data_IF_773810627390
#
_entry.id   IF_773810627390
#
_cell.length_a   1.000
_cell.length_b   1.000
_cell.length_c   1.000
_cell.angle_alpha   90.00
_cell.angle_beta   90.00
_cell.angle_gamma   90.00
#
_symmetry.space_group_name_H-M   'P 1'
#
loop_
_entity.id
_entity.type
_entity.pdbx_description
1 polymer ?
#
# COMPACT_ATOMS: atom_id res chain seq x y z
N UNK A 1 17.57 -14.37 3.11
CA UNK A 1 16.23 -13.97 3.18
C UNK A 1 15.79 -13.28 1.18
N UNK A 2 15.09 -13.90 0.61
CA UNK A 2 14.70 -13.59 -0.69
C UNK A 2 13.16 -12.55 -0.57
N UNK A 3 13.17 -11.67 -1.35
CA UNK A 3 12.30 -10.24 -1.17
C UNK A 3 11.60 -10.82 -2.06
N UNK A 4 9.98 -11.30 -1.99
CA UNK A 4 9.23 -11.12 -2.84
C UNK A 4 8.61 -10.14 -3.87
N UNK A 5 8.92 -10.51 -4.93
CA UNK A 5 8.61 -9.41 -5.95
C UNK A 5 7.15 -8.97 -5.86
N UNK A 6 7.06 -7.93 -6.22
CA UNK A 6 5.66 -7.41 -5.60
C UNK A 6 5.27 -6.13 -7.39
N UNK A 7 4.38 -6.73 -7.94
CA UNK A 7 4.69 -5.42 -8.99
C UNK A 7 2.89 -4.96 -8.89
N UNK A 8 2.94 -3.74 -9.19
CA UNK A 8 3.76 -2.77 -9.11
C UNK A 8 4.79 -2.40 -8.06
N UNK A 9 5.77 -1.68 -8.49
CA UNK A 9 6.95 -1.46 -8.10
C UNK A 9 6.27 -0.90 -6.80
N UNK A 10 6.87 -0.78 -5.98
CA UNK A 10 6.45 0.39 -4.60
C UNK A 10 6.02 1.20 -4.75
N UNK A 11 5.16 1.40 -4.08
CA UNK A 11 4.43 3.10 -4.05
C UNK A 11 5.30 4.51 -3.40
N UNK A 12 5.18 4.97 -4.37
CA UNK A 12 6.59 6.60 -4.09
C UNK A 12 5.54 7.61 -4.43
N UNK A 13 5.60 8.57 -3.78
CA UNK A 13 4.87 9.94 -3.63
C UNK A 13 6.66 11.09 -3.38
N UNK A 14 6.34 11.97 -4.18
CA UNK A 14 7.35 13.02 -4.18
C UNK A 14 6.56 14.55 -4.20
N UNK A 15 7.07 15.00 -2.70
CA UNK A 15 6.90 16.43 -2.53
C UNK A 15 7.67 17.09 -3.20
N UNK A 16 6.99 18.53 -3.99
CA UNK A 16 7.54 19.04 -5.31
C UNK A 16 7.79 20.63 -4.58
N UNK A 17 7.37 21.01 -3.02
CA UNK A 17 7.88 22.23 -2.81
C UNK A 17 9.79 21.94 -2.48
N UNK A 18 10.30 23.25 -3.00
CA UNK A 18 11.32 23.77 -2.45
C UNK A 18 11.69 24.13 -1.68
N UNK A 19 12.52 23.66 -0.34
CA UNK A 19 13.05 24.33 0.88
C UNK A 19 12.00 24.22 1.91
N UNK A 20 11.05 23.38 1.96
CA UNK A 20 10.40 22.71 2.65
C UNK A 20 10.02 21.42 2.48
N UNK A 21 10.51 20.10 3.33
CA UNK A 21 10.35 18.59 2.75
C UNK A 21 9.54 18.40 4.19
N UNK A 22 8.32 18.57 3.62
CA UNK A 22 6.55 18.22 4.31
C UNK A 22 6.96 16.45 4.41
N UNK A 23 6.51 15.75 5.38
CA UNK A 23 6.28 14.33 5.67
C UNK A 23 5.04 14.37 4.76
N UNK A 24 5.49 13.15 3.71
CA UNK A 24 4.66 12.14 3.14
C UNK A 24 3.88 11.42 4.27
N UNK A 25 2.56 11.32 3.82
CA UNK A 25 1.53 10.21 4.31
C UNK A 25 0.60 9.93 3.52
N UNK A 26 1.03 8.42 3.52
CA UNK A 26 0.00 7.64 2.40
C UNK A 26 -1.59 6.82 3.28
N UNK A 27 -2.30 6.59 2.55
CA UNK A 27 -4.06 6.75 3.19
C UNK A 27 -4.61 5.86 2.01
N UNK A 28 -5.32 4.71 2.55
CA UNK A 28 -5.89 4.62 1.56
C UNK A 28 -7.60 5.36 1.17
N UNK A 29 -8.36 5.45 -0.14
CA UNK A 29 -9.53 6.36 -0.34
C UNK A 29 -10.38 5.09 -0.53
N UNK A 30 -11.48 4.93 0.92
CA UNK A 30 -12.55 3.87 0.74
C UNK A 30 -12.33 2.57 1.88
N UNK A 31 -12.41 1.56 1.72
CA UNK A 31 -12.54 0.54 2.54
C UNK A 31 -11.20 0.00 2.36
N UNK A 32 -10.26 -0.54 3.31
CA UNK A 32 -9.34 -1.21 2.92
C UNK A 32 -10.05 -2.81 3.20
N UNK A 33 -9.32 -3.76 2.73
CA UNK A 33 -9.60 -5.04 3.25
C UNK A 33 -8.96 -5.70 4.39
N UNK A 34 -9.74 -6.25 5.18
CA UNK A 34 -9.25 -6.77 6.62
C UNK A 34 -7.69 -7.49 6.49
N UNK A 35 -7.80 -7.90 5.48
CA UNK A 35 -6.64 -8.76 5.74
C UNK A 35 -5.35 -8.01 4.71
N UNK A 36 -4.88 -6.66 4.87
CA UNK A 36 -4.20 -5.69 3.93
C UNK A 36 -4.25 -4.75 5.41
N UNK A 37 -2.74 -4.50 5.15
CA UNK A 37 -2.05 -3.26 6.24
C UNK A 37 -1.28 -2.32 5.43
N UNK A 38 -1.51 -0.98 5.65
CA UNK A 38 -0.84 0.08 5.37
C UNK A 38 -0.03 0.72 6.24
N UNK A 39 1.26 1.16 5.57
CA UNK A 39 2.04 1.68 6.55
C UNK A 39 2.41 3.11 5.82
N UNK A 40 1.40 4.12 6.89
CA UNK A 40 1.52 5.47 6.42
C UNK A 40 2.78 6.14 5.97
N UNK A 41 3.87 5.51 6.79
CA UNK A 41 5.07 6.80 6.14
C UNK A 41 6.33 6.46 5.10
N UNK A 42 5.77 5.02 4.81
CA UNK A 42 6.79 3.88 3.81
C UNK A 42 6.45 3.72 2.86
N UNK A 43 4.36 3.86 2.60
CA UNK A 43 3.40 2.98 1.76
C UNK A 43 3.70 1.85 1.33
N UNK A 44 4.24 0.90 2.43
CA UNK A 44 4.11 -0.41 2.11
C UNK A 44 3.13 -0.90 2.58
N UNK A 45 2.09 -2.02 1.92
CA UNK A 45 1.44 -2.69 1.96
C UNK A 45 1.59 -3.93 1.85
N UNK A 46 1.26 -4.62 3.98
CA UNK A 46 1.39 -5.80 3.82
C UNK A 46 0.13 -7.03 3.96
N UNK A 47 0.42 -7.82 3.92
CA UNK A 47 -0.71 -8.93 3.95
C UNK A 47 -0.90 -8.96 6.03
N UNK A 48 -1.90 -9.40 6.39
CA UNK A 48 -1.83 -9.23 7.92
C UNK A 48 -2.24 -10.98 7.81
N UNK A 49 -2.26 -11.63 7.02
CA UNK A 49 -2.64 -13.13 7.16
C UNK A 49 -2.28 -13.99 5.76
N UNK A 50 -2.56 -14.84 5.63
CA UNK A 50 -2.74 -15.90 4.59
C UNK A 50 -3.95 -15.42 4.14
N UNK A 51 -3.97 -15.13 2.40
CA UNK A 51 -5.40 -15.29 2.05
C UNK A 51 -5.92 -16.48 1.89
N UNK A 52 -7.75 -16.63 2.15
CA UNK A 52 -8.54 -17.80 1.79
C UNK A 52 -8.94 -18.07 0.29
N UNK A 53 -9.00 -19.14 -0.01
CA UNK A 53 -9.49 -19.37 -1.43
C UNK A 53 -10.68 -18.57 -1.73
N UNK A 54 -11.74 -18.03 -1.23
CA UNK A 54 -12.57 -16.93 -1.37
C UNK A 54 -12.37 -15.66 -1.96
N UNK A 55 -11.22 -15.34 -1.12
CA UNK A 55 -10.28 -14.06 -1.52
C UNK A 55 -9.63 -13.86 -2.44
N UNK A 56 -8.88 -14.95 -3.25
CA UNK A 56 -8.64 -14.78 -4.34
C UNK A 56 -9.69 -15.07 -5.73
N UNK A 57 -10.64 -14.72 -5.44
CA UNK A 57 -12.01 -15.21 -6.66
C UNK A 57 -12.24 -13.50 -7.11
N UNK A 58 -12.14 -13.12 -6.22
CA UNK A 58 -12.55 -11.46 -6.81
C UNK A 58 -11.09 -10.17 -6.14
N UNK A 59 -10.72 -9.74 -7.72
CA UNK A 59 -9.81 -8.64 -7.70
C UNK A 59 -10.44 -7.42 -6.80
N UNK A 60 -9.75 -7.07 -6.26
CA UNK A 60 -9.23 -5.44 -5.34
C UNK A 60 -8.15 -4.77 -5.79
N UNK A 61 -9.52 -3.36 -6.33
CA UNK A 61 -8.50 -1.70 -6.39
C UNK A 61 -8.70 -1.18 -5.45
N UNK A 62 -7.73 -0.55 -5.40
CA UNK A 62 -7.78 0.30 -4.36
C UNK A 62 -6.86 1.55 -4.65
N UNK A 63 -7.14 2.59 -4.26
CA UNK A 63 -6.53 4.19 -4.72
C UNK A 63 -5.98 4.37 -3.31
N UNK A 64 -4.92 5.16 -3.59
CA UNK A 64 -4.07 5.69 -2.53
C UNK A 64 -3.63 6.74 -2.59
N UNK A 65 -3.68 7.63 -1.78
CA UNK A 65 -3.15 9.56 -1.40
C UNK A 65 -2.44 9.44 -0.49
#
# INVERSE_FOLDING_TARGET
RRALEVSPAPIEARDQDTGINAPIKYTIQGAMPSFLNLDSQTGEIILTRPLMDHELLTPVTMVIK
#
